data_IF_319473158908
#
_entry.id   IF_319473158908
#
_cell.length_a   1.000
_cell.length_b   1.000
_cell.length_c   1.000
_cell.angle_alpha   90.00
_cell.angle_beta   90.00
_cell.angle_gamma   90.00
#
_symmetry.space_group_name_H-M   'P 1'
#
loop_
_entity.id
_entity.type
_entity.pdbx_description
1 polymer ?
#
# COMPACT_ATOMS: atom_id res chain seq x y z
N UNK A 1 15.13 16.81 -53.26
CA UNK A 1 13.84 16.24 -52.12
C UNK A 1 12.66 17.24 -52.24
N UNK A 2 11.15 17.48 -52.72
CA UNK A 2 11.03 19.13 -52.83
C UNK A 2 10.46 19.67 -51.47
N UNK A 3 9.96 20.58 -51.06
CA UNK A 3 10.02 21.51 -49.26
C UNK A 3 8.81 20.30 -49.43
N UNK A 4 7.93 20.00 -50.11
CA UNK A 4 6.52 19.51 -49.65
C UNK A 4 6.54 17.71 -48.97
N UNK A 5 7.88 17.22 -49.99
CA UNK A 5 8.41 15.71 -49.64
C UNK A 5 9.02 15.87 -47.91
N UNK A 6 9.94 17.11 -47.81
CA UNK A 6 10.61 16.83 -46.80
C UNK A 6 9.43 17.25 -45.26
N UNK A 7 8.43 18.03 -45.56
CA UNK A 7 7.44 18.29 -44.68
C UNK A 7 6.85 17.29 -44.44
N UNK A 8 6.36 16.17 -45.36
CA UNK A 8 5.63 15.46 -45.09
C UNK A 8 6.78 14.48 -44.13
N UNK A 9 7.54 14.12 -44.81
CA UNK A 9 8.81 13.03 -43.69
C UNK A 9 8.60 13.62 -42.24
N UNK A 10 8.94 15.06 -42.44
CA UNK A 10 9.01 15.58 -40.60
C UNK A 10 7.64 15.09 -39.84
N UNK A 11 6.65 15.36 -40.69
CA UNK A 11 4.99 15.41 -39.69
C UNK A 11 5.14 13.61 -39.49
N UNK A 12 5.59 12.65 -40.25
CA UNK A 12 5.28 11.28 -40.04
C UNK A 12 6.49 11.03 -39.22
N UNK A 13 7.41 11.56 -39.13
CA UNK A 13 8.61 11.18 -37.86
C UNK A 13 8.33 11.98 -36.83
N UNK A 14 7.46 13.07 -36.13
CA UNK A 14 7.05 13.67 -35.43
C UNK A 14 5.90 13.03 -34.76
N UNK A 15 4.83 12.01 -35.85
CA UNK A 15 3.81 10.85 -35.44
C UNK A 15 4.23 9.76 -35.04
N UNK A 16 5.08 9.76 -35.33
CA UNK A 16 6.17 8.58 -35.00
C UNK A 16 6.61 8.55 -33.70
N UNK A 17 7.11 9.93 -33.21
CA UNK A 17 7.47 9.97 -32.21
C UNK A 17 6.24 10.34 -30.88
N UNK A 18 5.80 10.51 -31.00
CA UNK A 18 4.71 11.06 -30.61
C UNK A 18 3.50 9.75 -30.02
N UNK A 19 3.31 8.77 -30.65
CA UNK A 19 2.57 7.29 -31.01
C UNK A 19 4.28 6.62 -29.84
N UNK A 20 5.23 6.59 -30.23
CA UNK A 20 5.77 5.82 -28.91
C UNK A 20 6.21 6.37 -27.52
N UNK A 21 6.21 7.93 -27.34
CA UNK A 21 5.76 8.22 -26.27
C UNK A 21 4.42 7.94 -25.63
N UNK A 22 3.73 7.96 -26.20
CA UNK A 22 2.56 7.89 -25.47
C UNK A 22 2.34 6.11 -25.42
N UNK A 23 2.79 4.77 -26.16
CA UNK A 23 2.88 3.72 -25.66
C UNK A 23 3.97 3.93 -24.75
N UNK A 24 5.37 4.28 -24.45
CA UNK A 24 5.63 4.20 -22.80
C UNK A 24 5.59 4.38 -21.94
N UNK A 25 4.55 5.87 -22.26
CA UNK A 25 4.23 6.22 -20.95
C UNK A 25 2.59 5.16 -20.45
N UNK A 26 2.16 4.63 -21.41
CA UNK A 26 1.11 4.10 -20.87
C UNK A 26 1.60 2.30 -20.41
N UNK A 27 2.66 1.80 -21.09
CA UNK A 27 3.40 0.64 -20.52
C UNK A 27 3.94 1.26 -19.21
N UNK A 28 4.67 2.35 -19.38
CA UNK A 28 5.73 2.63 -17.84
C UNK A 28 4.20 2.67 -16.64
N UNK A 29 2.76 2.91 -17.02
CA UNK A 29 2.00 3.27 -15.60
C UNK A 29 1.20 1.89 -15.58
N UNK A 30 1.49 0.90 -16.39
CA UNK A 30 0.82 -0.19 -16.07
C UNK A 30 1.46 -1.70 -16.03
N UNK A 31 3.15 -1.71 -16.37
CA UNK A 31 4.02 -2.64 -16.25
C UNK A 31 3.90 -3.00 -14.33
N UNK A 32 3.97 -4.07 -14.34
CA UNK A 32 4.00 -4.39 -12.69
C UNK A 32 5.86 -4.16 -13.03
N UNK A 33 5.91 -4.22 -12.09
CA UNK A 33 7.64 -4.50 -11.33
C UNK A 33 8.04 -4.99 -9.68
N UNK A 34 8.56 -5.43 -9.62
CA UNK A 34 9.18 -6.07 -8.46
C UNK A 34 10.26 -5.10 -7.43
N UNK A 35 10.13 -4.45 -7.30
CA UNK A 35 10.97 -3.76 -6.22
C UNK A 35 11.43 -4.42 -5.11
N UNK A 36 12.49 -4.71 -4.49
CA UNK A 36 13.28 -5.35 -3.47
C UNK A 36 13.79 -4.31 -2.64
N UNK A 37 13.92 -4.70 -1.29
CA UNK A 37 14.55 -3.23 -0.87
C UNK A 37 14.96 -4.30 1.11
N UNK A 38 16.21 -4.29 0.82
CA UNK A 38 16.65 -4.76 2.50
C UNK A 38 16.86 -3.61 3.57
N UNK A 39 16.19 -4.01 4.52
CA UNK A 39 16.20 -3.04 5.70
C UNK A 39 17.20 -4.33 6.70
N UNK A 40 17.93 -3.10 7.56
CA UNK A 40 19.11 -3.67 8.58
C UNK A 40 18.64 -2.76 9.71
N UNK A 41 18.39 -3.54 10.85
CA UNK A 41 18.80 -2.86 12.44
C UNK A 41 19.41 -3.61 13.15
N UNK A 42 19.79 -3.03 14.09
CA UNK A 42 20.26 -3.62 15.24
C UNK A 42 19.37 -4.40 16.06
N UNK A 43 18.16 -3.82 16.30
CA UNK A 43 16.77 -4.06 16.69
C UNK A 43 16.08 -4.87 16.51
N UNK A 44 16.24 -5.13 15.18
CA UNK A 44 15.45 -6.74 14.60
C UNK A 44 15.74 -7.69 15.69
N UNK A 45 14.70 -8.61 16.01
CA UNK A 45 15.43 -9.48 16.63
C UNK A 45 15.66 -10.91 15.78
N UNK A 46 16.59 -11.49 15.80
CA UNK A 46 17.45 -12.78 15.07
C UNK A 46 16.70 -13.69 13.99
N UNK A 47 15.60 -14.38 14.54
CA UNK A 47 15.20 -15.07 14.20
C UNK A 47 13.85 -14.56 12.78
N UNK A 48 13.57 -13.19 12.98
CA UNK A 48 13.01 -12.19 11.54
C UNK A 48 14.23 -12.02 10.12
N UNK A 49 15.67 -12.61 10.81
CA UNK A 49 16.83 -12.14 9.68
C UNK A 49 16.38 -13.02 8.49
N UNK A 50 16.00 -12.55 6.89
CA UNK A 50 15.38 -13.07 6.20
C UNK A 50 13.84 -13.03 5.79
N UNK A 51 13.38 -12.56 7.12
CA UNK A 51 11.58 -12.23 6.75
C UNK A 51 11.27 -11.25 5.66
N UNK A 52 9.90 -11.63 4.98
CA UNK A 52 10.25 -10.96 3.61
C UNK A 52 8.39 -10.43 3.68
N UNK A 53 8.10 -8.94 3.40
CA UNK A 53 7.11 -8.18 3.33
C UNK A 53 7.02 -7.81 2.43
N UNK A 54 5.80 -8.35 1.58
CA UNK A 54 5.24 -7.42 0.80
C UNK A 54 4.52 -6.45 0.71
N UNK A 55 4.91 -5.43 0.27
CA UNK A 55 4.00 -4.13 0.12
C UNK A 55 3.13 -4.14 -1.04
N UNK A 56 1.67 -3.82 -0.50
CA UNK A 56 0.58 -3.62 -1.16
C UNK A 56 0.10 -2.28 -0.89
N UNK A 57 -0.09 -1.00 -2.16
CA UNK A 57 -0.63 -0.31 -1.58
C UNK A 57 -1.41 0.40 -2.89
N UNK A 58 -2.39 1.27 -2.82
CA UNK A 58 -3.52 2.24 -3.85
C UNK A 58 -3.74 1.44 -5.06
N UNK A 59 -4.53 0.29 -5.08
CA UNK A 59 -4.61 -0.60 -5.98
C UNK A 59 -6.35 0.37 -6.76
N UNK A 60 -6.74 0.80 -6.18
CA UNK A 60 -8.15 2.02 -6.53
C UNK A 60 -9.21 1.09 -7.40
N UNK A 61 -9.55 -0.18 -7.34
CA UNK A 61 -10.26 -0.96 -8.00
C UNK A 61 -9.76 -1.14 -9.37
N UNK A 62 -8.27 -1.22 -9.78
CA UNK A 62 -7.56 -1.63 -10.90
C UNK A 62 -7.49 -3.13 -11.02
N UNK A 63 -7.44 -3.98 -11.84
CA UNK A 63 -7.13 -5.28 -12.14
C UNK A 63 -6.30 -5.48 -12.82
N UNK A 64 -4.87 -5.84 -12.83
CA UNK A 64 -3.62 -6.21 -13.09
C UNK A 64 -3.79 -7.45 -13.73
N UNK A 65 -3.68 -7.72 -15.32
CA UNK A 65 -4.32 -9.28 -15.51
C UNK A 65 -6.20 -8.98 -15.16
N UNK A 66 -6.49 -10.52 -15.66
CA UNK A 66 -7.81 -10.71 -15.16
C UNK A 66 -8.10 -11.41 -13.68
N UNK A 67 -8.93 -11.01 -12.79
CA UNK A 67 -9.21 -10.94 -11.90
C UNK A 67 -7.50 -10.59 -10.70
N UNK A 68 -6.96 -9.68 -11.61
CA UNK A 68 -5.40 -9.66 -10.46
C UNK A 68 -4.37 -10.70 -10.54
N UNK A 69 -5.05 -11.90 -11.30
CA UNK A 69 -3.45 -12.56 -11.51
C UNK A 69 -2.31 -12.56 -12.01
N UNK A 70 -2.00 -11.76 -12.29
CA UNK A 70 -0.54 -11.01 -12.74
C UNK A 70 0.00 -10.74 -11.68
N UNK A 71 -0.61 -9.39 -10.11
CA UNK A 71 -0.48 -9.50 -9.10
C UNK A 71 -0.17 -10.14 -8.21
N UNK A 72 -1.12 -11.01 -8.40
CA UNK A 72 -1.06 -12.23 -7.45
C UNK A 72 -0.06 -13.22 -7.53
N UNK A 73 0.12 -13.18 -8.72
CA UNK A 73 1.44 -14.38 -9.52
C UNK A 73 3.00 -13.85 -8.77
N UNK A 74 3.03 -12.22 -9.33
CA UNK A 74 3.99 -11.65 -8.71
C UNK A 74 4.14 -11.88 -7.27
N UNK A 75 3.23 -11.21 -6.26
CA UNK A 75 3.55 -11.93 -4.86
C UNK A 75 3.72 -12.95 -4.44
N UNK A 76 3.15 -14.48 -5.51
CA UNK A 76 3.23 -15.50 -4.92
C UNK A 76 5.21 -15.99 -5.24
N UNK A 77 5.04 -15.57 -6.61
CA UNK A 77 6.74 -15.32 -6.62
C UNK A 77 7.74 -14.37 -5.64
N UNK A 78 7.58 -13.61 -5.15
CA UNK A 78 8.14 -12.92 -4.09
C UNK A 78 8.38 -13.95 -2.84
N UNK A 79 7.72 -14.96 -2.79
CA UNK A 79 7.45 -15.54 -1.44
C UNK A 79 7.54 -14.62 -0.17
N UNK A 80 6.15 -13.89 0.32
CA UNK A 80 6.18 -13.34 1.14
C UNK A 80 6.01 -14.01 2.81
N UNK A 81 6.59 -13.69 4.03
CA UNK A 81 5.92 -14.42 5.11
C UNK A 81 5.09 -13.44 5.45
N UNK A 82 4.53 -12.05 5.26
CA UNK A 82 3.26 -11.41 4.95
C UNK A 82 3.36 -10.62 4.44
N UNK A 83 1.76 -10.49 3.91
CA UNK A 83 1.49 -9.20 3.01
C UNK A 83 0.51 -7.59 3.83
N UNK A 84 1.75 -6.86 3.44
CA UNK A 84 1.13 -5.32 4.51
C UNK A 84 0.46 -4.24 3.14
N UNK A 85 -1.01 -4.23 3.50
CA UNK A 85 -1.53 -3.85 2.91
C UNK A 85 -1.93 -2.01 3.28
N UNK A 86 -1.49 -1.01 2.32
CA UNK A 86 -1.34 0.30 3.22
C UNK A 86 -2.41 0.91 2.47
N UNK A 87 -3.97 0.65 2.73
CA UNK A 87 -4.98 1.39 1.71
C UNK A 87 -5.04 1.64 0.43
N UNK A 88 -6.26 2.50 0.00
CA UNK A 88 -6.88 2.44 -1.15
C UNK A 88 -6.48 1.53 -2.09
N UNK A 89 -7.47 0.80 -1.37
CA UNK A 89 -7.88 -0.45 -2.16
C UNK A 89 -8.66 0.03 -3.19
N UNK A 90 -9.56 0.69 -3.26
CA UNK A 90 -11.08 0.87 -3.70
C UNK A 90 -10.64 2.48 -4.38
N UNK A 91 -11.18 2.87 -5.52
CA UNK A 91 -11.25 4.37 -5.87
C UNK A 91 -12.33 4.62 -5.23
N UNK A 92 -12.79 6.03 -5.16
CA UNK A 92 -13.81 6.59 -3.78
C UNK A 92 -14.71 6.97 -5.25
N UNK A 93 -14.03 7.46 -6.63
CA UNK A 93 -15.02 7.83 -7.56
C UNK A 93 -15.72 6.96 -8.28
N UNK A 94 -15.25 6.07 -8.38
CA UNK A 94 -15.74 4.42 -9.47
C UNK A 94 -15.17 2.80 -8.05
N UNK A 95 -16.21 3.07 -7.12
CA UNK A 95 -16.12 1.96 -6.13
C UNK A 95 -16.55 0.54 -6.66
N UNK A 96 -16.01 -0.03 -6.65
CA UNK A 96 -16.31 -1.36 -7.03
C UNK A 96 -15.37 -2.80 -5.66
N UNK A 97 -16.57 -2.63 -4.83
CA UNK A 97 -16.24 -3.16 -3.37
C UNK A 97 -15.55 -5.20 -3.54
N UNK A 98 -16.03 -5.73 -4.91
CA UNK A 98 -15.88 -7.00 -5.03
C UNK A 98 -14.67 -6.90 -5.77
N UNK A 99 -14.10 -5.76 -6.65
CA UNK A 99 -12.81 -6.17 -7.04
C UNK A 99 -11.85 -6.31 -6.24
N UNK A 100 -11.82 -5.67 -5.07
CA UNK A 100 -10.97 -5.39 -3.91
C UNK A 100 -11.13 -6.62 -2.99
N UNK A 101 -12.38 -6.83 -3.07
CA UNK A 101 -12.42 -8.07 -1.65
C UNK A 101 -11.88 -9.58 -2.98
N UNK A 102 -12.01 -9.52 -4.25
CA UNK A 102 -11.72 -10.81 -4.97
C UNK A 102 -10.00 -10.55 -4.67
N UNK A 103 -9.18 -9.68 -4.88
CA UNK A 103 -7.75 -9.57 -4.98
C UNK A 103 -7.69 -10.23 -3.74
N UNK A 104 -8.34 -9.57 -2.16
CA UNK A 104 -7.92 -10.32 -1.10
C UNK A 104 -8.21 -11.54 -0.66
N UNK A 105 -9.48 -11.87 -0.93
CA UNK A 105 -9.39 -13.63 -1.20
C UNK A 105 -8.28 -14.40 -1.75
N UNK A 106 -7.67 -13.99 -2.35
CA UNK A 106 -6.74 -14.91 -3.43
C UNK A 106 -5.03 -14.60 -2.43
N UNK A 107 -4.86 -13.49 -2.02
CA UNK A 107 -4.00 -12.60 -1.51
C UNK A 107 -3.33 -13.36 -0.16
N UNK A 108 -4.68 -14.05 0.87
CA UNK A 108 -4.85 -14.13 1.98
C UNK A 108 -4.30 -15.72 2.09
N UNK A 109 -4.47 -16.31 0.67
CA UNK A 109 -3.69 -17.72 0.34
C UNK A 109 -2.62 -17.93 0.27
N UNK A 110 -1.91 -16.59 -0.15
CA UNK A 110 -0.45 -16.45 -0.05
C UNK A 110 0.74 -16.44 0.89
N UNK A 111 0.25 -15.53 1.94
CA UNK A 111 0.47 -15.07 3.18
C UNK A 111 -0.46 -14.40 4.15
N UNK A 112 -0.28 -14.62 5.55
CA UNK A 112 -0.88 -13.23 6.52
C UNK A 112 -0.94 -11.75 6.12
N UNK A 113 -1.78 -11.60 5.88
CA UNK A 113 -2.52 -10.03 5.07
C UNK A 113 -2.70 -9.19 6.41
N UNK A 114 -1.64 -8.06 6.60
CA UNK A 114 -2.48 -7.21 7.24
C UNK A 114 -2.66 -5.84 6.77
N UNK A 115 -3.73 -4.88 6.78
CA UNK A 115 -4.67 -3.66 6.11
C UNK A 115 -4.84 -2.81 6.96
N UNK A 116 -4.66 -1.83 7.12
CA UNK A 116 -5.14 -0.11 7.00
C UNK A 116 -5.85 0.43 5.97
N UNK A 117 -6.56 1.31 6.78
CA UNK A 117 -7.33 2.63 5.29
C UNK A 117 -6.67 3.45 4.58
N UNK A 118 -6.92 3.49 3.88
CA UNK A 118 -6.23 4.90 2.93
C UNK A 118 -7.26 6.11 2.68
N UNK A 119 -7.37 7.42 2.06
CA UNK A 119 -8.49 8.27 2.29
C UNK A 119 -9.56 7.96 1.38
N UNK A 120 -9.12 7.13 0.26
CA UNK A 120 -10.37 6.43 -0.39
C UNK A 120 -11.70 5.80 0.65
N UNK A 121 -10.93 5.17 1.60
CA UNK A 121 -11.78 3.98 2.05
C UNK A 121 -12.81 4.98 3.06
N UNK A 122 -11.92 6.02 3.45
CA UNK A 122 -13.12 7.63 4.31
C UNK A 122 -14.52 7.64 3.11
N UNK A 123 -14.06 7.75 2.30
CA UNK A 123 -14.96 8.74 1.66
C UNK A 123 -16.28 8.10 0.91
N UNK A 124 -16.13 6.45 1.05
CA UNK A 124 -17.28 5.88 0.78
C UNK A 124 -18.20 4.92 1.88
N UNK A 125 -19.65 4.75 1.24
CA UNK A 125 -20.58 4.30 2.63
C UNK A 125 -20.33 2.98 2.37
N UNK A 126 -19.83 2.26 1.66
CA UNK A 126 -19.38 0.29 1.34
C UNK A 126 -18.24 -0.09 2.19
N UNK A 127 -17.66 1.29 2.63
CA UNK A 127 -16.71 0.33 3.74
C UNK A 127 -17.12 -0.10 4.53
N UNK A 128 -18.33 -0.34 5.46
CA UNK A 128 -18.59 -1.42 6.20
C UNK A 128 -18.30 -2.92 5.75
N UNK A 129 -19.22 -2.84 4.30
CA UNK A 129 -19.07 -4.40 3.48
C UNK A 129 -18.13 -4.45 2.95
N UNK A 130 -16.76 -3.68 2.53
CA UNK A 130 -15.48 -3.94 2.71
C UNK A 130 -14.74 -4.26 3.39
N UNK A 131 -14.83 -3.88 4.82
CA UNK A 131 -14.31 -4.24 5.85
C UNK A 131 -15.08 -5.89 6.78
N UNK A 132 -16.33 -5.99 6.46
CA UNK A 132 -16.54 -7.06 7.05
C UNK A 132 -16.25 -8.38 5.81
N UNK A 133 -15.75 -8.10 5.05
CA UNK A 133 -15.78 -9.00 3.50
C UNK A 133 -13.86 -9.81 3.84
N UNK A 134 -13.30 -8.62 4.25
CA UNK A 134 -11.65 -8.51 4.24
C UNK A 134 -11.58 -9.19 6.01
N UNK A 135 -12.37 -9.13 6.89
CA UNK A 135 -12.63 -10.01 8.13
C UNK A 135 -12.88 -11.41 7.94
N UNK A 136 -13.85 -11.62 7.00
CA UNK A 136 -14.31 -12.71 6.36
C UNK A 136 -13.57 -13.60 5.85
N UNK A 137 -12.69 -13.54 5.15
CA UNK A 137 -11.42 -13.55 4.54
C UNK A 137 -10.20 -14.26 5.07
N UNK A 138 -10.35 -13.46 6.72
CA UNK A 138 -8.86 -13.91 7.64
C UNK A 138 -8.27 -12.62 7.08
N UNK A 139 -8.26 -11.48 7.12
CA UNK A 139 -7.18 -10.25 6.62
C UNK A 139 -7.29 -9.68 8.44
N UNK A 140 -5.82 -9.34 8.90
CA UNK A 140 -6.21 -8.53 10.24
C UNK A 140 -5.91 -7.03 9.74
N UNK A 141 -7.48 -6.55 10.11
CA UNK A 141 -7.23 -4.98 10.03
C UNK A 141 -6.84 -4.63 11.37
N UNK A 142 -5.97 -3.27 11.10
CA UNK A 142 -5.63 -2.63 12.03
C UNK A 142 -5.94 -1.15 11.99
N UNK A 143 -7.07 -0.57 12.83
CA UNK A 143 -7.77 -0.07 13.15
C UNK A 143 -7.83 1.09 14.49
N UNK A 144 -6.40 1.66 14.49
CA UNK A 144 -5.79 2.26 15.34
C UNK A 144 -5.19 1.55 16.56
N UNK A 145 -4.64 0.15 16.10
CA UNK A 145 -4.44 -0.95 17.02
C UNK A 145 -2.98 -1.18 16.47
N UNK A 146 -3.09 -2.33 17.47
CA UNK A 146 -1.41 -2.94 17.25
C UNK A 146 -1.67 -4.68 17.40
N UNK A 147 -0.99 -5.27 16.79
CA UNK A 147 -0.56 -7.04 17.01
C UNK A 147 0.61 -7.28 17.35
N UNK A 148 1.20 -8.53 17.61
CA UNK A 148 2.45 -9.35 17.58
C UNK A 148 2.39 -9.88 16.51
N UNK A 149 3.62 -10.13 15.33
CA UNK A 149 4.10 -11.21 15.25
C UNK A 149 5.06 -12.11 15.60
N UNK A 150 5.15 -12.95 15.62
CA UNK A 150 5.71 -14.36 16.30
C UNK A 150 6.26 -14.85 15.25
N UNK A 151 7.40 -15.09 15.10
CA UNK A 151 8.52 -16.11 14.48
C UNK A 151 9.47 -16.85 15.24
N UNK A 152 10.11 -18.05 15.48
CA UNK A 152 11.13 -18.49 16.14
C UNK A 152 11.27 -17.87 17.26
N UNK A 153 9.89 -17.89 18.18
CA UNK A 153 10.03 -17.23 19.82
C UNK A 153 10.09 -16.34 19.98
N UNK A 154 10.54 -15.06 19.29
CA UNK A 154 10.76 -13.82 19.14
C UNK A 154 9.11 -13.36 18.64
N UNK A 155 9.64 -11.94 18.70
CA UNK A 155 7.99 -11.10 18.27
C UNK A 155 8.63 -9.92 18.16
N UNK A 156 8.05 -9.19 16.86
CA UNK A 156 7.92 -7.99 16.79
C UNK A 156 6.80 -7.15 16.76
N UNK A 157 6.18 -6.20 17.01
CA UNK A 157 4.94 -5.60 17.52
C UNK A 157 4.87 -4.68 15.75
N UNK A 158 3.28 -4.74 15.07
CA UNK A 158 3.00 -4.20 13.86
C UNK A 158 1.67 -3.33 14.46
N UNK A 159 2.22 -2.17 14.32
CA UNK A 159 1.04 -0.94 14.06
C UNK A 159 -0.13 -0.71 13.11
N UNK A 160 -1.02 -0.38 12.94
CA UNK A 160 -1.98 0.03 11.60
C UNK A 160 -2.49 0.85 12.49
N UNK A 161 -2.69 2.24 11.89
CA UNK A 161 -3.29 3.82 11.91
C UNK A 161 -4.35 3.35 11.19
N UNK A 162 -5.39 4.10 10.87
CA UNK A 162 -6.51 4.57 10.37
C UNK A 162 -5.79 5.72 9.47
N UNK A 163 -5.97 6.15 8.40
CA UNK A 163 -5.84 7.26 7.71
C UNK A 163 -6.59 8.77 8.44
N UNK A 164 -5.99 9.45 8.36
CA UNK A 164 -6.49 10.85 9.20
C UNK A 164 -7.69 11.59 8.52
N UNK A 165 -7.89 10.84 7.48
CA UNK A 165 -9.56 11.06 7.15
C UNK A 165 -10.95 10.27 7.89
N UNK A 166 -10.20 9.31 8.20
CA UNK A 166 -11.77 8.81 9.44
C UNK A 166 -11.02 8.96 10.97
N UNK A 167 -12.14 10.43 10.88
CA UNK A 167 -12.01 11.27 12.25
C UNK A 167 -13.03 10.44 12.98
N UNK A 168 -12.78 10.89 14.43
CA UNK A 168 -13.20 10.45 15.58
C UNK A 168 -13.54 11.82 16.25
N UNK A 169 -15.19 11.82 16.34
CA UNK A 169 -15.42 13.32 17.67
C UNK A 169 -14.26 13.59 18.46
N UNK A 170 -13.70 12.56 19.13
CA UNK A 170 -12.78 12.94 20.03
C UNK A 170 -11.76 13.56 19.53
N UNK A 171 -11.04 13.31 18.40
CA UNK A 171 -9.99 13.88 17.38
C UNK A 171 -10.02 14.89 16.26
N UNK A 172 -9.67 16.01 17.14
CA UNK A 172 -9.82 17.41 16.03
C UNK A 172 -8.50 17.99 16.00
N UNK A 173 -8.19 18.45 14.91
CA UNK A 173 -6.76 18.63 14.60
C UNK A 173 -7.04 19.06 12.97
N UNK A 174 -5.25 19.16 12.71
CA UNK A 174 -4.86 19.03 11.23
C UNK A 174 -4.10 17.76 11.17
N UNK A 175 -4.08 16.54 10.03
CA UNK A 175 -3.59 15.35 10.20
C UNK A 175 -2.15 15.17 10.60
N UNK A 176 -1.50 15.92 11.38
CA UNK A 176 -0.47 15.89 12.16
C UNK A 176 -0.76 15.39 13.28
N UNK A 177 -1.44 16.57 14.15
CA UNK A 177 -2.25 16.32 15.49
C UNK A 177 -3.22 15.24 15.38
N UNK A 178 -4.02 14.67 14.88
CA UNK A 178 -4.55 13.47 14.38
C UNK A 178 -3.64 12.17 14.66
N UNK A 179 -3.08 12.59 13.80
CA UNK A 179 -1.48 10.80 13.52
C UNK A 179 -0.78 10.79 14.79
N UNK A 180 -0.12 11.56 15.59
CA UNK A 180 0.57 11.94 16.80
C UNK A 180 -0.50 11.59 18.08
N UNK A 181 -1.64 11.84 17.90
CA UNK A 181 -3.03 11.19 18.98
C UNK A 181 -2.75 9.34 18.51
N UNK A 182 -2.98 9.57 17.55
CA UNK A 182 -3.35 7.89 17.55
C UNK A 182 -1.90 7.06 17.65
N UNK A 183 -1.14 7.42 17.14
CA UNK A 183 0.00 7.14 17.78
C UNK A 183 0.19 7.11 19.23
N UNK A 184 0.61 7.69 19.79
CA UNK A 184 0.77 7.67 21.21
C UNK A 184 -0.66 6.84 21.76
N UNK A 185 -1.62 6.81 21.54
CA UNK A 185 -2.18 6.06 22.48
C UNK A 185 -2.57 4.58 21.63
N UNK A 186 -1.92 4.12 20.76
CA UNK A 186 -1.44 2.43 20.45
C UNK A 186 0.08 2.27 20.36
N UNK A 187 1.04 3.38 20.61
CA UNK A 187 2.39 3.00 21.20
C UNK A 187 2.45 1.97 22.26
N UNK A 188 3.33 1.03 22.53
CA UNK A 188 3.49 -0.03 23.30
C UNK A 188 4.87 0.55 24.09
N UNK A 189 5.59 -0.70 24.55
CA UNK A 189 7.08 -0.58 24.94
C UNK A 189 7.78 -0.38 23.78
N UNK A 190 8.98 0.33 24.48
CA UNK A 190 9.91 1.22 23.09
C UNK A 190 10.87 -0.12 23.40
N UNK A 191 10.99 -0.93 23.69
CA UNK A 191 12.33 -1.88 23.33
C UNK A 191 11.70 -2.92 22.17
N UNK A 192 10.30 -2.81 21.57
CA UNK A 192 9.80 -4.06 20.84
C UNK A 192 10.93 -3.08 19.49
N UNK A 193 10.90 -4.11 18.72
CA UNK A 193 10.94 -3.62 17.08
C UNK A 193 9.49 -3.42 16.61
N UNK A 194 9.34 -2.15 16.22
CA UNK A 194 8.08 -1.88 15.51
C UNK A 194 7.82 -1.31 14.03
N UNK A 195 6.95 -2.32 13.58
CA UNK A 195 6.32 -1.79 11.99
C UNK A 195 5.17 -1.22 12.29
N UNK A 196 5.06 -0.10 11.80
CA UNK A 196 3.85 0.54 11.35
C UNK A 196 3.38 0.54 10.00
N UNK A 197 2.06 0.24 9.90
CA UNK A 197 1.28 0.84 8.58
C UNK A 197 0.63 1.63 8.73
N UNK A 198 0.56 2.65 7.92
CA UNK A 198 -0.01 4.00 7.65
C UNK A 198 0.01 4.56 5.80
N UNK A 199 -1.02 4.84 5.67
CA UNK A 199 -1.10 5.25 4.57
C UNK A 199 -0.52 6.60 3.87
N UNK A 200 -0.05 8.03 4.77
CA UNK A 200 0.42 8.74 4.14
C UNK A 200 1.84 9.27 4.62
N UNK A 201 2.55 9.05 4.01
CA UNK A 201 4.29 9.16 3.70
C UNK A 201 4.57 10.91 4.25
N UNK A 202 3.73 11.53 4.07
CA UNK A 202 3.86 12.86 4.22
C UNK A 202 3.82 13.41 5.88
N UNK A 203 3.78 12.12 6.82
CA UNK A 203 3.47 12.22 8.25
C UNK A 203 4.33 11.99 8.85
N UNK A 204 5.84 11.78 7.91
CA UNK A 204 6.99 10.95 8.45
C UNK A 204 7.74 11.56 9.72
N UNK A 205 7.99 12.90 10.21
CA UNK A 205 8.01 13.49 11.26
C UNK A 205 7.57 13.24 12.26
N UNK A 206 6.04 12.72 12.48
CA UNK A 206 5.09 12.11 13.46
C UNK A 206 5.23 10.69 13.68
N UNK A 207 5.87 9.93 12.66
CA UNK A 207 6.45 8.87 13.04
C UNK A 207 7.71 7.96 13.16
N UNK A 208 8.68 9.26 13.25
CA UNK A 208 10.08 9.82 13.57
C UNK A 208 9.94 9.96 15.27
N UNK A 209 9.03 11.06 15.40
CA UNK A 209 8.88 11.72 17.06
C UNK A 209 8.64 10.06 17.66
N UNK A 210 7.14 9.06 17.50
CA UNK A 210 6.98 8.11 17.96
C UNK A 210 7.51 7.02 17.91
N UNK A 211 8.79 7.06 17.78
CA UNK A 211 10.21 5.96 17.68
C UNK A 211 10.05 4.69 16.58
N UNK A 212 8.60 5.03 15.87
CA UNK A 212 8.90 3.85 14.40
C UNK A 212 10.22 2.89 14.27
N UNK A 213 10.12 1.50 13.96
CA UNK A 213 11.64 1.24 13.59
C UNK A 213 11.32 1.54 12.16
N UNK A 214 10.52 1.23 11.97
CA UNK A 214 9.92 0.51 10.30
C UNK A 214 8.46 1.24 9.61
N UNK A 215 8.51 2.46 8.43
CA UNK A 215 7.18 2.11 8.08
C UNK A 215 6.63 1.92 6.54
N UNK A 216 5.79 1.26 6.58
CA UNK A 216 5.00 1.21 5.22
C UNK A 216 4.06 1.92 5.09
N UNK A 217 4.32 2.50 3.86
CA UNK A 217 3.09 3.93 3.35
C UNK A 217 2.72 3.35 1.91
N UNK A 218 1.47 4.43 1.73
CA UNK A 218 0.66 4.15 0.36
C UNK A 218 0.65 5.76 -0.13
N UNK A 219 -0.17 6.28 -0.80
CA UNK A 219 -0.94 7.52 -0.78
C UNK A 219 -0.26 8.08 -2.50
N UNK A 220 1.62 8.17 -2.10
CA UNK A 220 2.26 8.66 -3.21
C UNK A 220 2.28 7.88 -4.63
N UNK A 221 1.46 6.81 -4.71
CA UNK A 221 1.42 5.77 -6.08
C UNK A 221 3.25 5.35 -6.51
N UNK A 222 4.31 5.13 -5.21
CA UNK A 222 5.30 5.45 -5.95
C UNK A 222 5.63 6.21 -6.76
N UNK A 223 5.26 7.33 -6.59
CA UNK A 223 5.75 8.85 -7.35
C UNK A 223 5.38 9.16 -8.82
N UNK A 224 4.12 8.00 -9.43
CA UNK A 224 3.44 8.05 -10.54
C UNK A 224 3.01 9.54 -10.65
N UNK A 225 2.78 10.45 -11.75
CA UNK A 225 2.28 11.09 -12.12
C UNK A 225 0.88 11.21 -13.20
#
# INVERSE_FOLDING_TARGET
MTVKKKKFIFLAVAAAVLVALVIWIAWGNTALELNTYTIKSPSLPESFDGYRIAHVSDLHNTEIGKDNEKLLSLLQDAEPDMIAITGDLIDSRNTDVEVALQFIREAVKIAPCYYVTGNHESRISEYSVLKAGMETAGVVILEDARTEVSLGGETITLIGVNDPSFRTNDLSGDSVTVMDAKLTQVHGDDNEFTILLSHRPELFDVYVRNSMNLVLSGHAHGGQF
#
